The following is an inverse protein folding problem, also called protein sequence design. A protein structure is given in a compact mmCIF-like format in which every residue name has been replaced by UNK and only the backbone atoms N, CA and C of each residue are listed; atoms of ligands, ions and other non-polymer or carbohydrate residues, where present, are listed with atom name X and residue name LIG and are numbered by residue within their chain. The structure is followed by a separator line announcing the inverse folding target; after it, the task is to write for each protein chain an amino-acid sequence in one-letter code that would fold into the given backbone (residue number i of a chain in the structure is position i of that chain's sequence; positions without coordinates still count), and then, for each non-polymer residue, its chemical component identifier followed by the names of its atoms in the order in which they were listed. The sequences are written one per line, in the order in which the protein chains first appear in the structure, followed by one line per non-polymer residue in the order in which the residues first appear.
data_IF_497988247573
#
_entry.id   IF_497988247573
#
_cell.length_a   1.000
_cell.length_b   1.000
_cell.length_c   1.000
_cell.angle_alpha   90.00
_cell.angle_beta   90.00
_cell.angle_gamma   90.00
#
_symmetry.space_group_name_H-M   'P 1'
#
loop_
_entity.id
_entity.type
_entity.pdbx_description
1 polymer ?
#
# COMPACT_ATOMS: atom_id res chain seq x y z
N UNK A 1 -0.27 -13.52 12.00
CA UNK A 1 -1.35 -12.92 13.07
C UNK A 1 -0.86 -12.37 13.87
N UNK A 2 -1.04 -10.74 14.21
CA UNK A 2 -0.51 -10.52 15.45
C UNK A 2 -0.90 -10.74 16.84
N UNK A 3 0.60 -10.56 17.96
CA UNK A 3 0.27 -10.94 19.09
C UNK A 3 -0.33 -9.96 19.27
N UNK A 4 -1.71 -9.13 20.56
CA UNK A 4 -2.10 -8.62 21.07
C UNK A 4 -0.94 -7.84 22.05
N UNK A 5 -0.18 -8.48 22.65
CA UNK A 5 0.47 -8.08 23.56
C UNK A 5 2.03 -7.63 23.46
N UNK A 6 2.34 -7.26 21.72
CA UNK A 6 3.64 -7.38 20.98
C UNK A 6 2.90 -5.94 20.56
N UNK A 7 2.03 -5.15 20.88
CA UNK A 7 1.67 -3.70 20.71
C UNK A 7 1.82 -2.96 21.73
N UNK A 8 2.68 -2.18 21.47
CA UNK A 8 3.33 -1.42 22.37
C UNK A 8 2.03 -0.16 22.26
N UNK A 9 1.34 0.01 21.47
CA UNK A 9 0.68 1.15 21.17
C UNK A 9 -0.32 1.23 19.82
N UNK A 10 -1.36 1.64 19.75
CA UNK A 10 -2.10 1.73 18.82
C UNK A 10 -3.28 3.12 19.30
N UNK A 11 -2.98 4.26 18.14
CA UNK A 11 -4.26 4.61 18.38
C UNK A 11 -4.91 5.45 16.77
N UNK A 12 -5.05 4.51 16.04
CA UNK A 12 -6.21 3.65 14.43
C UNK A 12 -7.20 4.74 14.86
N UNK A 13 -8.07 5.62 14.37
CA UNK A 13 -9.21 6.09 14.01
C UNK A 13 -9.51 6.23 13.08
N UNK A 14 -10.92 6.28 12.41
CA UNK A 14 -11.56 6.91 11.18
C UNK A 14 -10.95 7.73 10.79
N UNK A 15 -9.94 8.96 11.17
CA UNK A 15 -9.06 9.93 10.86
C UNK A 15 -7.38 9.49 10.40
N UNK A 16 -7.41 8.03 10.37
CA UNK A 16 -5.85 7.65 10.65
C UNK A 16 -5.40 7.46 11.85
N UNK A 17 -3.85 7.10 11.72
CA UNK A 17 -3.33 7.43 13.32
C UNK A 17 -1.74 6.41 13.36
N UNK A 18 -1.42 5.68 14.50
CA UNK A 18 -0.57 4.73 13.78
C UNK A 18 -0.48 3.42 14.82
N UNK A 19 0.31 2.45 15.01
CA UNK A 19 0.26 1.31 15.65
C UNK A 19 1.68 1.28 15.38
N UNK A 20 2.37 0.74 16.76
CA UNK A 20 3.59 0.53 17.85
C UNK A 20 3.97 -0.88 17.55
N UNK A 21 4.62 -1.32 17.06
CA UNK A 21 4.63 -3.12 17.17
C UNK A 21 5.72 -3.87 17.47
N UNK A 22 5.81 -4.42 18.57
CA UNK A 22 7.66 -5.03 18.86
C UNK A 22 7.53 -6.15 17.89
N UNK A 23 9.21 -5.85 17.51
CA UNK A 23 10.06 -6.40 16.94
C UNK A 23 11.24 -7.33 17.13
N UNK A 24 11.36 -7.50 18.93
CA UNK A 24 12.71 -7.70 19.11
C UNK A 24 12.93 -9.34 19.38
N UNK A 25 11.96 -10.00 19.23
CA UNK A 25 11.75 -11.44 19.56
C UNK A 25 12.39 -12.15 18.10
N UNK A 26 12.27 -11.27 16.87
CA UNK A 26 12.28 -11.86 15.55
C UNK A 26 14.20 -11.66 15.63
N UNK A 27 14.97 -10.28 15.89
CA UNK A 27 16.13 -10.43 15.92
C UNK A 27 16.70 -9.30 16.75
N UNK A 28 18.02 -9.80 17.22
CA UNK A 28 18.47 -8.61 18.24
C UNK A 28 18.65 -7.33 17.75
N UNK A 29 18.59 -7.08 16.65
CA UNK A 29 18.92 -6.09 15.74
C UNK A 29 17.34 -4.89 15.61
N UNK A 30 16.22 -5.90 15.55
CA UNK A 30 15.31 -5.12 15.54
C UNK A 30 14.13 -4.59 16.88
N UNK A 31 14.41 -3.48 16.61
CA UNK A 31 13.27 -2.66 17.81
C UNK A 31 11.67 -2.62 17.66
N UNK A 32 11.84 -2.01 17.50
CA UNK A 32 9.82 -1.49 16.62
C UNK A 32 9.50 -1.65 15.04
N UNK A 33 8.31 -1.82 14.68
CA UNK A 33 7.56 -1.65 13.51
C UNK A 33 6.50 -0.38 13.93
N UNK A 34 7.14 0.54 13.61
CA UNK A 34 5.48 1.59 13.04
C UNK A 34 5.31 1.99 11.95
N UNK A 35 3.47 1.36 12.07
CA UNK A 35 2.73 1.52 10.58
C UNK A 35 1.56 3.09 10.94
N UNK A 36 2.40 4.02 9.85
CA UNK A 36 0.93 4.98 10.02
C UNK A 36 0.38 4.95 8.92
N UNK A 37 -1.12 5.52 9.16
CA UNK A 37 -1.92 5.46 7.87
C UNK A 37 -2.40 7.03 8.44
N UNK A 38 -2.25 7.95 7.18
CA UNK A 38 -2.44 9.34 6.83
C UNK A 38 -3.88 9.73 6.10
N UNK A 39 -4.81 10.47 6.31
CA UNK A 39 -5.50 11.06 5.19
C UNK A 39 -4.98 12.01 4.28
N UNK A 40 -4.69 11.46 3.15
CA UNK A 40 -3.90 12.46 2.21
C UNK A 40 -5.29 13.62 1.49
N UNK A 41 -6.18 12.78 1.11
CA UNK A 41 -6.97 13.85 0.74
C UNK A 41 -8.61 13.16 0.80
N UNK A 42 -9.18 13.85 0.40
CA UNK A 42 -11.00 13.04 -0.15
C UNK A 42 -11.29 13.42 -1.33
N UNK A 43 -11.99 12.05 -2.04
CA UNK A 43 -12.83 12.25 -2.94
C UNK A 43 -13.95 13.11 -2.98
N UNK A 44 -14.11 13.45 -4.31
CA UNK A 44 -15.94 14.32 -4.10
C UNK A 44 -17.00 14.00 -3.50
N UNK A 45 -17.07 12.12 -3.66
CA UNK A 45 -18.68 11.63 -2.61
C UNK A 45 -17.61 11.36 -1.65
N UNK A 46 -16.60 12.21 -0.69
CA UNK A 46 -16.50 12.21 0.85
C UNK A 46 -16.01 10.91 1.34
N UNK A 47 -15.46 10.79 0.12
CA UNK A 47 -14.70 9.07 0.53
C UNK A 47 -13.15 9.57 1.01
N UNK A 48 -12.74 9.00 2.54
CA UNK A 48 -11.42 9.55 2.49
C UNK A 48 -10.10 8.70 2.09
N UNK A 49 -9.03 9.12 1.14
CA UNK A 49 -8.29 8.17 0.46
C UNK A 49 -6.72 8.38 2.09
N UNK A 50 -6.54 7.13 2.14
CA UNK A 50 -5.34 7.06 3.48
C UNK A 50 -4.30 6.44 3.24
N UNK A 51 -3.03 7.25 2.97
CA UNK A 51 -1.57 7.30 2.87
C UNK A 51 -0.99 6.06 4.07
N UNK A 52 -0.39 5.16 3.37
CA UNK A 52 0.21 4.21 4.28
C UNK A 52 1.46 4.31 4.11
N UNK A 53 2.13 4.45 5.35
CA UNK A 53 3.88 4.58 5.82
C UNK A 53 3.90 3.49 6.47
N UNK A 54 5.53 3.26 6.91
CA UNK A 54 6.22 2.44 8.07
C UNK A 54 7.67 2.58 8.07
N UNK A 55 7.96 2.21 9.69
CA UNK A 55 9.07 2.75 9.70
C UNK A 55 10.14 1.81 10.77
N UNK A 56 11.34 1.26 10.52
CA UNK A 56 11.60 0.36 11.09
C UNK A 56 12.51 0.61 12.00
N UNK A 57 12.58 0.73 13.03
CA UNK A 57 13.33 0.79 14.26
C UNK A 57 14.48 -0.12 14.86
N UNK A 58 15.77 0.19 15.07
CA UNK A 58 16.74 -0.66 15.69
C UNK A 58 15.91 -0.55 17.25
N UNK A 59 16.71 -1.63 18.01
CA UNK A 59 16.15 -1.48 19.80
C UNK A 59 17.25 -0.32 19.94
N UNK A 60 16.47 0.28 20.78
CA UNK A 60 16.72 1.22 21.75
C UNK A 60 16.95 2.74 20.46
N UNK A 61 16.52 2.90 18.93
CA UNK A 61 16.85 3.80 18.23
C UNK A 61 15.66 4.48 18.20
N UNK A 62 15.30 5.72 17.93
CA UNK A 62 14.70 6.85 17.80
C UNK A 62 14.60 7.04 15.98
N UNK A 63 15.84 6.93 15.40
CA UNK A 63 15.61 7.48 13.95
C UNK A 63 15.10 5.66 13.28
N UNK A 64 14.61 5.89 11.86
CA UNK A 64 14.05 4.85 11.47
C UNK A 64 15.63 4.16 10.60
N UNK A 65 15.52 3.08 10.50
CA UNK A 65 17.00 2.24 9.78
C UNK A 65 16.55 1.17 8.94
N UNK A 66 17.46 1.08 7.50
CA UNK A 66 17.35 0.08 6.71
C UNK A 66 18.00 -1.18 7.19
N UNK A 67 17.25 -2.22 7.18
CA UNK A 67 17.80 -3.81 7.65
C UNK A 67 17.87 -4.51 6.15
N UNK A 68 18.35 -4.01 5.03
CA UNK A 68 19.11 -4.39 4.04
C UNK A 68 19.89 -5.54 4.06
N UNK A 69 21.20 -5.57 5.09
CA UNK A 69 21.98 -6.34 5.81
C UNK A 69 21.51 -7.51 6.66
N UNK A 70 20.05 -7.60 6.83
CA UNK A 70 20.09 -8.55 7.89
C UNK A 70 19.63 -9.71 6.46
N UNK A 71 19.29 -11.28 7.00
CA UNK A 71 19.46 -12.55 6.11
C UNK A 71 17.92 -12.55 5.79
N UNK A 72 18.12 -13.14 4.63
CA UNK A 72 17.04 -13.31 3.93
C UNK A 72 15.43 -13.99 4.55
N UNK A 73 16.10 -15.38 5.28
CA UNK A 73 15.01 -15.63 6.18
C UNK A 73 14.12 -14.24 7.29
N UNK A 74 14.69 -13.80 7.92
CA UNK A 74 14.09 -12.30 9.01
C UNK A 74 13.69 -11.59 8.03
N UNK A 75 13.98 -11.40 6.76
CA UNK A 75 13.84 -10.07 6.17
C UNK A 75 12.19 -10.37 5.88
N UNK A 76 11.82 -11.93 5.52
CA UNK A 76 10.89 -12.83 4.89
C UNK A 76 9.94 -12.60 6.26
N UNK A 77 10.22 -12.59 7.40
CA UNK A 77 9.71 -12.74 8.35
C UNK A 77 9.18 -11.43 8.86
N UNK A 78 10.28 -10.31 8.76
CA UNK A 78 9.95 -9.25 8.98
C UNK A 78 8.72 -8.47 7.85
N UNK A 79 8.64 -9.06 6.65
CA UNK A 79 7.43 -8.64 5.73
C UNK A 79 6.64 -9.17 6.06
N UNK A 80 6.29 -10.73 6.70
CA UNK A 80 4.87 -11.21 6.93
C UNK A 80 4.85 -10.25 8.36
N UNK A 81 5.63 -9.66 8.99
CA UNK A 81 5.24 -8.61 10.12
C UNK A 81 4.29 -7.32 9.67
N UNK A 82 5.04 -7.10 8.67
CA UNK A 82 4.49 -5.27 8.05
C UNK A 82 3.35 -5.79 7.33
N UNK A 83 3.01 -7.08 6.53
CA UNK A 83 1.79 -7.19 6.13
C UNK A 83 0.74 -7.45 6.93
N UNK A 84 1.48 -8.08 8.31
CA UNK A 84 0.36 -8.11 9.33
C UNK A 84 -0.57 -7.15 10.15
N UNK A 85 0.34 -6.12 9.95
CA UNK A 85 -0.07 -4.58 10.63
C UNK A 85 -1.07 -4.36 9.33
N UNK A 86 -0.85 -4.11 8.56
CA UNK A 86 -1.43 -3.46 6.97
C UNK A 86 -3.23 -3.94 7.14
N UNK A 87 -2.87 -5.16 7.22
CA UNK A 87 -4.24 -6.35 7.29
C UNK A 87 -5.24 -6.13 8.54
N UNK A 88 -4.73 -5.69 9.70
CA UNK A 88 -5.31 -5.76 10.87
C UNK A 88 -6.04 -4.15 11.05
N UNK A 89 -5.67 -2.93 10.22
CA UNK A 89 -5.79 -2.06 9.96
C UNK A 89 -7.18 -2.14 8.93
N UNK A 90 -6.86 -2.86 7.84
CA UNK A 90 -8.25 -2.88 6.80
C UNK A 90 -9.27 -3.41 7.33
N UNK A 91 -8.99 -4.60 8.61
CA UNK A 91 -10.15 -5.56 9.28
C UNK A 91 -10.99 -4.14 10.35
N UNK A 92 -10.11 -3.53 11.03
CA UNK A 92 -10.80 -2.75 12.20
C UNK A 92 -11.28 -1.64 11.50
N UNK A 93 -10.71 -0.64 10.91
CA UNK A 93 -11.30 0.60 10.33
C UNK A 93 -12.11 0.30 8.94
N UNK A 94 -11.70 -0.69 8.27
CA UNK A 94 -12.29 -0.75 7.06
C UNK A 94 -12.48 0.19 6.06
N UNK A 95 -11.05 0.89 5.68
CA UNK A 95 -10.74 1.92 4.82
C UNK A 95 -11.42 1.66 3.46
N UNK A 96 -12.26 3.32 2.92
CA UNK A 96 -12.59 3.21 1.55
C UNK A 96 -11.79 2.58 0.41
N UNK A 97 -10.55 3.82 0.82
CA UNK A 97 -9.20 3.77 -0.28
C UNK A 97 -7.91 3.87 0.77
N UNK A 98 -6.78 3.13 0.32
CA UNK A 98 -5.84 2.71 0.84
C UNK A 98 -4.76 3.41 -0.32
N UNK A 99 -3.39 3.93 -0.09
CA UNK A 99 -2.66 4.37 -1.23
C UNK A 99 -1.27 3.91 -0.48
N UNK A 100 -0.21 3.16 -1.15
CA UNK A 100 0.88 2.62 -0.62
C UNK A 100 1.96 3.25 -2.16
N UNK A 101 2.60 4.10 -1.41
CA UNK A 101 4.00 4.46 -2.09
C UNK A 101 4.53 3.82 -2.31
N UNK A 102 5.46 3.43 -3.40
CA UNK A 102 6.86 2.77 -3.81
C UNK A 102 7.54 3.51 -3.75
N UNK A 103 8.76 3.25 -2.76
CA UNK A 103 9.64 4.80 -3.08
C UNK A 103 11.25 4.05 -4.06
N UNK A 104 11.35 2.90 -4.14
CA UNK A 104 12.20 2.26 -4.47
C UNK A 104 11.82 1.37 -5.98
N UNK A 105 12.64 2.31 -7.26
CA UNK A 105 12.43 1.89 -8.40
C UNK A 105 12.12 0.45 -9.07
N UNK A 106 13.28 0.07 -8.21
CA UNK A 106 13.76 -1.39 -8.70
C UNK A 106 12.54 -2.25 -8.34
N UNK A 107 11.56 -2.77 -9.23
CA UNK A 107 10.87 -3.44 -9.77
C UNK A 107 9.29 -3.46 -8.82
N UNK A 108 9.07 -1.88 -9.08
CA UNK A 108 7.31 -2.02 -9.09
C UNK A 108 6.62 -3.15 -8.95
N UNK A 109 6.78 -4.42 -10.38
CA UNK A 109 5.71 -5.28 -10.60
C UNK A 109 6.05 -6.53 -9.34
N UNK A 110 7.08 -6.51 -8.68
CA UNK A 110 7.62 -7.22 -7.60
C UNK A 110 7.13 -7.25 -6.41
N UNK A 111 7.48 -5.54 -6.60
CA UNK A 111 6.81 -5.06 -4.91
C UNK A 111 4.95 -5.35 -5.20
N UNK A 112 4.60 -5.13 -6.13
CA UNK A 112 2.95 -5.38 -6.94
C UNK A 112 2.36 -6.81 -5.92
N UNK A 113 3.60 -7.75 -7.03
CA UNK A 113 2.82 -8.96 -6.52
C UNK A 113 3.36 -9.70 -5.24
N UNK A 114 4.19 -8.88 -4.46
CA UNK A 114 4.80 -9.39 -3.30
C UNK A 114 3.09 -8.58 -2.61
N UNK A 115 2.86 -7.32 -2.49
CA UNK A 115 1.36 -6.90 -2.44
C UNK A 115 0.29 -7.93 -2.15
N UNK A 116 0.19 -8.09 -4.06
CA UNK A 116 -0.96 -9.20 -4.48
C UNK A 116 -1.12 -10.58 -3.59
N UNK A 117 0.27 -11.00 -3.32
CA UNK A 117 0.23 -12.50 -2.72
C UNK A 117 -0.08 -12.48 -1.13
N UNK A 118 0.72 -11.20 -0.49
CA UNK A 118 0.97 -11.31 0.76
C UNK A 118 -0.09 -10.48 1.53
N UNK A 119 -0.92 -9.23 0.89
CA UNK A 119 -1.98 -8.25 1.56
C UNK A 119 -2.97 -8.90 0.54
N UNK A 120 -3.66 -9.92 0.45
CA UNK A 120 -4.92 -10.45 -0.01
C UNK A 120 -5.62 -9.60 0.91
N UNK A 121 -6.78 -8.84 0.14
CA UNK A 121 -7.60 -8.49 0.45
C UNK A 121 -9.57 -8.85 -0.47
N UNK A 122 -9.99 -9.94 -0.06
CA UNK A 122 -11.17 -9.81 -1.41
C UNK A 122 -12.27 -8.89 -1.56
N UNK A 123 -12.30 -7.73 -0.20
CA UNK A 123 -13.50 -6.75 -0.38
C UNK A 123 -12.67 -5.89 -1.11
N UNK A 124 -11.74 -6.00 -1.46
CA UNK A 124 -10.85 -4.88 -2.48
C UNK A 124 -10.42 -4.74 -3.52
N UNK A 125 -10.59 -3.82 -4.50
CA UNK A 125 -9.78 -4.02 -5.67
C UNK A 125 -7.94 -3.44 -5.47
N UNK A 126 -7.62 -3.79 -6.41
CA UNK A 126 -6.07 -3.19 -6.48
C UNK A 126 -5.79 -2.65 -7.74
N UNK A 127 -5.53 -1.66 -7.64
CA UNK A 127 -5.31 -0.60 -9.37
C UNK A 127 -3.59 -0.49 -8.76
N UNK A 128 -2.82 0.05 -9.83
CA UNK A 128 -1.23 0.15 -9.79
C UNK A 128 -1.50 1.35 -10.86
N UNK A 129 -1.03 2.82 -10.12
CA UNK A 129 -0.14 3.71 -11.35
C UNK A 129 1.34 3.24 -11.24
N UNK A 130 1.60 2.42 -12.18
CA UNK A 130 3.01 3.17 -12.71
C UNK A 130 3.95 4.55 -12.54
N UNK A 131 3.43 5.42 -13.15
CA UNK A 131 3.85 7.11 -13.26
C UNK A 131 3.93 7.09 -11.70
N UNK A 132 2.94 6.90 -10.92
CA UNK A 132 2.75 7.72 -9.38
C UNK A 132 3.53 6.82 -8.79
N UNK A 133 3.49 5.32 -8.97
CA UNK A 133 4.46 4.57 -8.07
C UNK A 133 3.60 3.65 -6.86
N UNK A 134 2.15 3.95 -7.22
CA UNK A 134 1.10 4.16 -6.20
C UNK A 134 0.82 2.58 -6.29
N UNK A 135 0.41 1.85 -5.23
CA UNK A 135 -0.89 0.94 -5.34
C UNK A 135 -1.68 1.28 -4.38
N UNK A 136 -2.55 1.52 -5.09
CA UNK A 136 -4.52 1.84 -4.63
C UNK A 136 -5.52 0.48 -4.15
N UNK A 137 -5.59 0.37 -2.99
CA UNK A 137 -6.56 -0.42 -2.41
C UNK A 137 -7.54 0.09 -2.25
N UNK A 138 -8.87 -0.14 -3.27
CA UNK A 138 -9.74 0.73 -2.93
C UNK A 138 -11.44 -0.73 -2.90
N UNK A 139 -12.05 -0.39 -1.48
CA UNK A 139 -12.98 -1.21 -1.19
C UNK A 139 -14.06 -1.24 -2.30
N UNK A 140 -14.71 -2.66 -2.68
CA UNK A 140 -14.84 -2.73 -3.42
C UNK A 140 -17.13 -2.26 -3.29
N UNK A 141 -17.30 -1.65 -4.18
CA UNK A 141 -19.08 -1.23 -4.18
C UNK A 141 -20.06 -2.70 -4.00
N UNK A 142 -20.38 -2.80 -2.89
CA UNK A 142 -21.34 -4.13 -2.80
C UNK A 142 -22.68 -3.28 -3.45
N UNK A 143 -22.90 -3.61 -4.95
CA UNK A 143 -24.33 -3.52 -5.57
C UNK A 143 -25.32 -3.96 -4.95
N UNK A 144 -25.99 -2.99 -3.40
CA UNK A 144 -26.99 -3.71 -2.56
C UNK A 144 -28.51 -3.45 -3.39
N UNK A 145 -28.75 -3.59 -4.66
CA UNK A 145 -29.31 -3.66 -5.55
C UNK A 145 -29.80 -4.42 -6.52
N UNK A 146 -31.37 -5.14 -6.39
CA UNK A 146 -31.96 -5.79 -7.53
C UNK A 146 -31.61 -5.43 -8.55
N UNK A 147 -31.25 -6.15 -9.79
CA UNK A 147 -31.91 -5.78 -11.09
C UNK A 147 -30.59 -5.45 -11.73
N UNK A 148 -30.25 -6.63 -12.59
CA UNK A 148 -29.41 -6.20 -13.99
C UNK A 148 -27.83 -6.58 -13.96
N UNK A 149 -27.51 -7.67 -14.43
CA UNK A 149 -25.92 -8.44 -14.50
C UNK A 149 -24.83 -7.31 -15.20
N UNK A 150 -23.74 -7.03 -14.96
CA UNK A 150 -22.63 -6.63 -15.74
C UNK A 150 -21.33 -7.79 -14.81
N UNK A 151 -20.98 -8.77 -15.41
CA UNK A 151 -20.20 -9.51 -14.88
C UNK A 151 -18.56 -8.95 -15.68
N UNK A 152 -18.05 -8.26 -14.52
CA UNK A 152 -16.72 -7.93 -14.98
C UNK A 152 -15.93 -8.97 -14.21
N UNK A 153 -15.51 -10.11 -14.59
CA UNK A 153 -14.29 -11.12 -14.32
C UNK A 153 -13.51 -10.29 -14.95
N UNK A 154 -12.25 -9.27 -14.67
CA UNK A 154 -11.00 -9.51 -14.83
C UNK A 154 -10.05 -10.72 -13.96
N UNK A 155 -10.10 -11.69 -14.19
CA UNK A 155 -9.09 -12.52 -13.78
C UNK A 155 -7.85 -12.03 -13.87
N UNK A 156 -7.00 -12.08 -13.39
CA UNK A 156 -5.36 -12.11 -12.84
C UNK A 156 -4.88 -13.37 -14.12
N UNK A 157 -4.85 -13.52 -15.57
CA UNK A 157 -4.23 -14.33 -16.50
C UNK A 157 -3.17 -14.04 -17.08
N UNK A 158 -2.00 -14.86 -17.00
CA UNK A 158 -1.06 -14.34 -17.48
C UNK A 158 -1.34 -14.92 -18.74
N UNK A 159 -0.86 -13.64 -19.97
CA UNK A 159 -0.47 -13.59 -21.52
C UNK A 159 1.06 -13.70 -21.86
N UNK A 160 1.11 -15.35 -22.61
CA UNK A 160 2.11 -15.28 -23.14
C UNK A 160 2.45 -14.44 -24.30
N UNK A 161 3.53 -14.17 -24.68
CA UNK A 161 3.83 -13.64 -26.12
C UNK A 161 3.39 -13.83 -27.27
N UNK A 162 2.88 -13.44 -28.50
CA UNK A 162 2.85 -13.78 -29.58
C UNK A 162 2.86 -12.38 -30.31
N UNK A 163 3.78 -12.56 -31.52
CA UNK A 163 4.06 -11.46 -32.33
C UNK A 163 3.26 -10.58 -33.37
N UNK A 164 4.25 -9.30 -33.55
CA UNK A 164 4.10 -8.76 -34.80
C UNK A 164 2.92 -8.28 -35.25
N UNK A 165 2.37 -6.81 -35.10
CA UNK A 165 2.58 -5.70 -36.54
C UNK A 165 1.35 -4.61 -36.10
N UNK A 166 2.62 -3.29 -36.45
CA UNK A 166 2.19 -1.65 -36.51
C UNK A 166 1.66 -1.31 -38.27
N UNK A 167 0.69 -0.28 -37.83
CA UNK A 167 0.60 0.37 -37.02
C UNK A 167 -1.12 1.52 -37.41
N UNK A 168 -1.52 2.08 -36.74
CA UNK A 168 -2.80 2.79 -36.94
C UNK A 168 -2.76 4.55 -36.09
N UNK A 169 -2.81 5.29 -36.46
CA UNK A 169 -2.68 6.73 -36.37
C UNK A 169 -4.23 6.91 -35.74
N UNK A 170 -4.13 7.59 -34.47
CA UNK A 170 -5.35 8.89 -34.52
C UNK A 170 -4.85 9.83 -33.52
N UNK A 171 -4.96 11.29 -34.02
CA UNK A 171 -4.36 11.93 -33.19
C UNK A 171 -5.12 12.98 -32.14
N UNK A 172 -4.28 13.79 -31.35
CA UNK A 172 -4.45 14.57 -30.76
C UNK A 172 -5.70 15.19 -29.71
N UNK A 173 -5.50 15.50 -28.63
CA UNK A 173 -5.33 16.40 -27.79
C UNK A 173 -4.74 16.76 -26.85
N UNK A 174 -3.92 18.05 -26.50
CA UNK A 174 -2.80 18.30 -25.65
C UNK A 174 -3.90 19.08 -24.88
N UNK A 175 -3.60 19.11 -23.48
CA UNK A 175 -3.76 20.18 -22.50
C UNK A 175 -2.44 20.39 -21.25
N UNK A 176 -1.56 21.13 -21.58
CA UNK A 176 -0.58 21.37 -20.84
C UNK A 176 -1.16 22.11 -19.49
N UNK A 177 -0.72 21.11 -18.37
CA UNK A 177 -1.11 22.65 -16.74
C UNK A 177 0.34 22.28 -15.98
N UNK A 178 0.65 23.11 -16.77
CA UNK A 178 2.33 23.49 -15.42
C UNK A 178 2.08 24.63 -14.42
N UNK A 179 1.87 24.10 -13.18
CA UNK A 179 2.11 25.32 -12.48
C UNK A 179 3.10 24.91 -11.24
N UNK A 180 3.86 25.91 -10.72
CA UNK A 180 5.19 25.82 -10.25
C UNK A 180 4.77 25.89 -8.67
N UNK A 181 6.02 25.48 -7.93
CA UNK A 181 6.35 25.37 -6.54
C UNK A 181 7.45 26.40 -6.05
N UNK A 182 7.55 27.68 -6.30
CA UNK A 182 8.49 28.70 -5.80
C UNK A 182 8.93 28.28 -4.41
N UNK A 183 10.62 28.75 -4.52
CA UNK A 183 10.92 28.87 -3.13
C UNK A 183 10.40 29.99 -2.49
N UNK A 184 10.89 29.57 -1.01
CA UNK A 184 10.44 30.45 0.35
C UNK A 184 11.70 30.20 1.11
N UNK A 185 12.56 30.64 0.97
CA UNK A 185 13.75 31.12 1.92
C UNK A 185 13.21 31.40 3.27
N UNK A 186 13.09 30.95 4.71
CA UNK A 186 14.01 32.05 5.81
C UNK A 186 15.22 31.00 6.57
#
# INVERSE_FOLDING_TARGET
MIENDRVNWCDWTSNGGALEYDLSYLHPELGILLQEYQVSSTTYEGKKIYQSDFYLFEVDSSVPRDFRHLPTQIKNELWEMVFAVKRRFFEEIKPEIVEHFIDQEYSIEKRYKTYCDKLNLPDYEIDIDKIRRTITYQKKTTLTGNGGGFIFTRRCTPVAPAASSAPAACETRITLFSRPYSLIKY
#
